data_IF_453507202753
#
_entry.id   IF_453507202753
#
_cell.length_a   1.000
_cell.length_b   1.000
_cell.length_c   1.000
_cell.angle_alpha   90.00
_cell.angle_beta   90.00
_cell.angle_gamma   90.00
#
_symmetry.space_group_name_H-M   'P 1'
#
loop_
_entity.id
_entity.type
_entity.pdbx_description
1 polymer ?
#
# COMPACT_ATOMS: atom_id res chain seq x y z
N UNK A 1 -2.70 16.98 5.96
CA UNK A 1 -3.99 16.85 6.27
C UNK A 1 -4.14 16.69 8.05
N UNK A 2 -4.90 17.09 8.50
CA UNK A 2 -4.65 16.76 10.26
C UNK A 2 -6.39 16.81 10.52
N UNK A 3 -6.83 16.21 11.57
CA UNK A 3 -8.20 15.57 11.87
C UNK A 3 -7.81 16.42 13.68
N UNK A 4 -8.99 17.09 13.70
CA UNK A 4 -9.33 17.67 14.72
C UNK A 4 -10.55 17.07 15.29
N UNK A 5 -11.25 16.76 16.55
CA UNK A 5 -12.56 16.10 16.76
C UNK A 5 -12.52 17.44 17.94
N UNK A 6 -14.38 18.23 17.51
CA UNK A 6 -15.01 18.39 18.70
C UNK A 6 -15.78 17.60 19.50
N UNK A 7 -16.02 16.67 19.50
CA UNK A 7 -16.50 15.65 20.25
C UNK A 7 -15.76 14.35 20.26
N UNK A 8 -15.74 13.72 21.79
CA UNK A 8 -15.70 11.86 21.31
C UNK A 8 -16.45 10.91 20.16
N UNK A 9 -15.79 10.40 19.62
CA UNK A 9 -16.74 9.58 18.76
C UNK A 9 -16.40 8.08 19.39
N UNK A 10 -17.91 7.55 19.36
CA UNK A 10 -17.76 5.88 19.61
C UNK A 10 -19.12 5.73 19.75
N UNK A 11 -19.40 4.40 19.79
CA UNK A 11 -20.73 3.65 19.26
C UNK A 11 -21.87 4.00 20.23
N UNK A 12 -21.58 4.31 21.35
CA UNK A 12 -22.20 5.07 21.91
C UNK A 12 -22.18 6.47 22.78
N UNK A 13 -21.96 7.10 21.76
CA UNK A 13 -21.78 8.61 21.94
C UNK A 13 -22.63 9.29 21.16
N UNK A 14 -22.83 10.21 21.43
CA UNK A 14 -23.13 11.64 20.40
C UNK A 14 -22.09 11.95 19.40
N UNK A 15 -22.36 11.60 18.01
CA UNK A 15 -21.43 12.22 16.77
C UNK A 15 -21.39 12.99 16.39
N UNK A 16 -20.37 14.33 16.71
CA UNK A 16 -20.72 15.34 15.46
C UNK A 16 -20.55 15.04 14.00
N UNK A 17 -21.25 15.75 13.24
CA UNK A 17 -21.52 15.37 11.94
C UNK A 17 -20.31 15.85 11.02
N UNK A 18 -19.93 16.79 11.05
CA UNK A 18 -18.26 17.24 10.95
C UNK A 18 -17.47 16.10 11.10
N UNK A 19 -17.17 15.86 12.08
CA UNK A 19 -16.22 15.05 13.32
C UNK A 19 -16.70 13.81 12.30
N UNK A 20 -17.38 13.44 12.25
CA UNK A 20 -17.70 12.04 11.46
C UNK A 20 -17.00 11.45 10.04
N UNK A 21 -17.41 12.50 8.99
CA UNK A 21 -16.97 12.62 7.87
C UNK A 21 -15.21 12.92 8.04
N UNK A 22 -14.69 13.85 8.89
CA UNK A 22 -13.46 14.02 8.78
C UNK A 22 -12.60 12.80 9.45
N UNK A 23 -13.36 11.53 10.16
CA UNK A 23 -12.71 10.42 10.30
C UNK A 23 -12.74 9.93 9.34
N UNK A 24 -13.96 9.54 8.89
CA UNK A 24 -14.22 8.40 7.43
C UNK A 24 -13.60 8.45 6.80
N UNK A 25 -13.29 10.16 6.04
CA UNK A 25 -11.82 10.54 4.96
C UNK A 25 -10.49 9.88 5.47
N UNK A 26 -10.42 10.66 6.66
CA UNK A 26 -9.36 10.08 6.99
C UNK A 26 -8.41 8.66 7.39
N UNK A 27 -9.64 7.70 7.79
CA UNK A 27 -9.49 6.36 7.60
C UNK A 27 -9.71 5.75 5.86
N UNK A 28 -10.35 6.38 5.38
CA UNK A 28 -10.50 6.10 3.88
C UNK A 28 -8.68 6.60 3.24
N UNK A 29 -8.58 7.40 3.65
CA UNK A 29 -6.84 7.19 3.39
C UNK A 29 -5.90 6.56 4.05
N UNK A 30 -6.33 6.22 5.33
CA UNK A 30 -4.91 5.75 5.82
C UNK A 30 -5.62 3.69 5.39
N UNK A 31 -7.04 3.70 4.57
CA UNK A 31 -6.89 2.23 4.53
C UNK A 31 -7.73 1.64 4.89
N UNK A 32 -8.14 2.18 6.21
CA UNK A 32 -9.16 1.42 7.58
C UNK A 32 -10.65 1.61 7.25
N UNK A 33 -10.89 2.64 6.18
CA UNK A 33 -12.88 2.68 5.55
C UNK A 33 -12.77 2.60 4.71
N UNK A 34 -13.50 2.12 3.81
CA UNK A 34 -14.60 1.53 2.67
C UNK A 34 -15.58 2.48 2.75
N UNK A 35 -16.00 3.10 2.02
CA UNK A 35 -16.99 3.91 2.12
C UNK A 35 -18.06 2.92 1.32
N UNK A 36 -19.23 2.77 1.74
CA UNK A 36 -20.14 1.47 1.08
C UNK A 36 -20.96 2.32 -0.24
N UNK A 37 -21.04 1.50 -1.27
CA UNK A 37 -21.26 1.41 -2.52
C UNK A 37 -22.45 2.24 -2.61
N UNK A 38 -23.47 1.59 -1.67
CA UNK A 38 -25.37 2.32 -1.67
C UNK A 38 -25.18 3.41 -1.46
N UNK A 39 -24.01 4.00 -0.77
CA UNK A 39 -24.38 5.70 0.14
C UNK A 39 -22.98 6.53 0.10
N UNK A 40 -22.04 5.84 -0.34
CA UNK A 40 -20.64 6.53 -0.27
C UNK A 40 -20.42 7.43 0.93
N UNK A 41 -19.86 8.60 1.47
CA UNK A 41 -19.19 8.99 2.11
C UNK A 41 -19.89 10.10 2.87
N UNK A 42 -20.86 9.20 4.35
CA UNK A 42 -21.89 10.19 4.68
C UNK A 42 -21.65 10.61 6.08
N UNK A 43 -22.36 11.83 6.54
CA UNK A 43 -21.84 12.11 7.95
C UNK A 43 -22.41 11.28 8.84
N UNK A 44 -23.11 10.32 9.15
CA UNK A 44 -23.84 9.32 9.49
C UNK A 44 -22.59 8.12 10.22
N UNK A 45 -22.37 8.60 11.27
CA UNK A 45 -21.91 7.22 12.12
C UNK A 45 -22.22 6.08 11.57
N UNK A 46 -21.58 4.76 11.47
CA UNK A 46 -21.44 3.89 10.83
C UNK A 46 -21.29 2.78 11.05
N UNK A 47 -21.52 1.13 11.14
CA UNK A 47 -20.68 0.37 12.08
C UNK A 47 -19.32 -0.02 10.95
N UNK A 48 -19.27 0.27 9.55
CA UNK A 48 -17.41 -0.40 9.28
C UNK A 48 -16.75 0.98 9.84
N UNK A 49 -17.38 2.20 10.08
CA UNK A 49 -16.56 3.23 10.56
C UNK A 49 -16.03 3.02 12.15
N UNK A 50 -16.57 2.39 12.83
CA UNK A 50 -16.02 2.01 14.53
C UNK A 50 -15.38 0.85 14.20
N UNK A 51 -15.61 -0.15 13.29
CA UNK A 51 -14.88 -1.53 13.01
C UNK A 51 -13.27 -1.16 12.15
N UNK A 52 -13.62 -0.15 11.50
CA UNK A 52 -11.88 0.74 10.88
C UNK A 52 -11.24 1.22 11.94
N UNK A 53 -12.04 2.02 13.15
CA UNK A 53 -11.18 2.68 14.23
C UNK A 53 -10.99 1.51 15.09
N UNK A 54 -11.47 0.30 15.30
CA UNK A 54 -10.87 -0.87 16.20
C UNK A 54 -9.98 -1.32 15.16
N UNK A 55 -9.79 -1.12 14.42
CA UNK A 55 -8.52 -2.03 13.27
C UNK A 55 -7.37 -1.43 13.53
N UNK A 56 -7.63 0.08 13.16
CA UNK A 56 -6.82 1.16 13.19
C UNK A 56 -5.63 1.06 14.72
N UNK A 57 -6.50 1.29 15.36
CA UNK A 57 -5.79 0.80 16.77
C UNK A 57 -5.49 -0.32 17.04
N UNK A 58 -5.73 -1.54 16.87
CA UNK A 58 -5.10 -2.76 17.08
C UNK A 58 -3.51 -2.83 16.08
N UNK A 59 -3.40 -2.46 15.06
CA UNK A 59 -2.58 -2.34 14.12
C UNK A 59 -1.64 -1.12 14.22
N UNK A 60 -1.72 -0.32 15.18
CA UNK A 60 -1.10 0.72 15.69
C UNK A 60 -0.65 0.55 17.46
N UNK A 61 -0.67 -0.86 17.77
CA UNK A 61 -0.92 -0.90 19.24
C UNK A 61 -1.46 -0.05 20.69
N UNK A 62 -2.83 0.47 20.09
CA UNK A 62 -3.81 1.44 21.15
C UNK A 62 -4.77 0.69 21.36
N UNK A 63 -5.05 1.03 22.84
CA UNK A 63 -6.31 0.46 23.44
C UNK A 63 -7.65 0.10 22.14
N UNK A 64 -7.78 -1.40 21.92
CA UNK A 64 -9.11 -1.19 20.89
C UNK A 64 -10.52 -0.75 21.13
N UNK A 65 -10.79 -0.09 21.89
CA UNK A 65 -12.27 0.32 22.57
C UNK A 65 -12.86 0.73 21.46
N UNK A 66 -12.50 0.72 20.02
CA UNK A 66 -13.39 1.91 18.92
C UNK A 66 -14.06 2.96 19.40
N UNK A 67 -12.98 3.79 20.31
CA UNK A 67 -13.49 4.99 20.61
C UNK A 67 -11.89 6.22 19.92
N UNK A 68 -12.55 7.44 19.64
CA UNK A 68 -11.48 8.37 19.57
C UNK A 68 -11.64 9.51 20.44
N UNK A 69 -11.07 10.31 21.28
CA UNK A 69 -11.26 11.42 22.28
C UNK A 69 -10.96 12.24 21.52
N UNK A 70 -10.77 13.59 21.38
CA UNK A 70 -10.15 14.90 21.45
C UNK A 70 -9.06 14.44 22.06
N UNK A 71 -7.81 15.16 21.27
CA UNK A 71 -6.67 14.91 21.46
C UNK A 71 -5.94 13.33 22.22
N UNK A 72 -6.78 12.95 21.62
CA UNK A 72 -6.55 10.99 22.37
C UNK A 72 -5.25 10.49 21.26
N UNK A 73 -4.87 8.96 22.04
CA UNK A 73 -3.43 8.54 21.27
C UNK A 73 -3.89 8.23 19.76
N UNK A 74 -5.97 7.60 19.59
CA UNK A 74 -6.13 7.53 18.26
C UNK A 74 -5.36 8.83 17.34
N UNK A 75 -6.81 9.67 17.88
CA UNK A 75 -6.15 10.80 17.06
C UNK A 75 -4.86 11.20 16.56
N UNK A 76 -4.02 11.54 17.57
CA UNK A 76 -2.54 11.86 17.38
C UNK A 76 -2.17 10.65 16.60
N UNK A 77 -1.81 9.41 16.65
CA UNK A 77 -1.83 8.62 15.88
C UNK A 77 -1.91 8.78 14.26
N UNK A 78 -3.66 8.79 14.41
CA UNK A 78 -3.87 9.51 12.88
C UNK A 78 -3.05 10.08 12.30
N UNK A 79 -3.22 11.21 12.86
CA UNK A 79 -2.91 12.57 12.22
C UNK A 79 -0.76 12.20 12.10
N UNK A 80 -0.09 11.76 12.43
CA UNK A 80 1.07 11.22 11.90
C UNK A 80 1.14 10.59 10.87
N UNK A 81 0.30 9.17 10.93
CA UNK A 81 -0.35 8.66 9.45
C UNK A 81 -0.19 9.13 8.39
N UNK A 82 -0.95 10.43 8.40
CA UNK A 82 -1.37 11.29 7.65
C UNK A 82 -0.91 12.40 6.99
N UNK A 83 0.29 12.79 7.95
CA UNK A 83 1.18 13.46 7.40
C UNK A 83 2.31 12.63 6.72
N UNK A 84 2.46 11.42 7.58
CA UNK A 84 3.99 10.55 6.68
C UNK A 84 2.66 10.05 4.68
N UNK A 85 1.89 10.14 4.76
CA UNK A 85 1.41 10.11 3.40
C UNK A 85 1.68 10.93 2.63
N UNK A 86 1.80 12.21 3.10
CA UNK A 86 1.91 13.53 1.95
C UNK A 86 3.57 13.68 1.81
N UNK A 87 4.61 13.00 2.12
CA UNK A 87 5.71 12.92 2.35
C UNK A 87 6.36 11.73 1.42
N UNK A 88 5.42 10.91 0.96
CA UNK A 88 5.47 10.03 -0.40
C UNK A 88 5.73 10.73 -1.44
N UNK A 89 6.87 10.75 -2.26
CA UNK A 89 6.82 11.33 -3.75
C UNK A 89 5.61 10.59 -4.29
N UNK A 90 4.56 11.47 -4.84
CA UNK A 90 4.04 10.99 -5.60
C UNK A 90 4.52 11.14 -7.02
N UNK A 91 5.58 10.31 -7.80
CA UNK A 91 6.26 10.94 -8.93
C UNK A 91 5.54 10.16 -9.95
N UNK A 92 4.30 10.69 -10.35
CA UNK A 92 3.61 11.06 -11.74
C UNK A 92 4.49 12.15 -12.49
N UNK A 93 4.85 11.85 -13.19
CA UNK A 93 5.59 12.48 -14.62
C UNK A 93 7.26 13.20 -14.04
N UNK A 94 8.06 12.46 -14.50
CA UNK A 94 9.41 13.49 -15.17
C UNK A 94 9.62 13.09 -16.50
N UNK A 95 9.29 13.83 -17.24
CA UNK A 95 9.79 14.12 -18.74
C UNK A 95 11.59 14.03 -18.58
N UNK A 96 11.98 12.89 -18.99
CA UNK A 96 13.63 13.14 -18.84
C UNK A 96 14.25 13.88 -19.99
N UNK A 97 14.96 14.93 -19.35
CA UNK A 97 15.38 16.01 -19.83
C UNK A 97 17.38 15.01 -20.03
N UNK A 98 17.00 15.14 -21.33
CA UNK A 98 18.20 14.63 -22.42
C UNK A 98 19.90 15.20 -21.80
N UNK A 99 20.83 14.87 -21.18
CA UNK A 99 22.05 15.58 -20.89
C UNK A 99 22.92 15.02 -22.20
N UNK A 100 23.96 15.56 -23.19
CA UNK A 100 24.41 15.17 -24.17
C UNK A 100 26.12 14.66 -23.51
N UNK A 101 26.26 14.94 -22.23
CA UNK A 101 27.49 15.03 -21.66
C UNK A 101 27.78 13.37 -20.84
N UNK A 102 26.34 12.08 -20.63
CA UNK A 102 26.81 11.10 -20.08
C UNK A 102 26.81 9.81 -20.66
N UNK A 103 27.12 10.08 -22.32
CA UNK A 103 27.47 9.04 -23.30
C UNK A 103 28.46 8.48 -22.70
N UNK A 104 29.27 8.25 -21.92
CA UNK A 104 30.61 7.43 -21.74
C UNK A 104 30.16 6.72 -20.54
N UNK A 105 29.19 6.54 -20.16
CA UNK A 105 28.93 5.59 -18.89
C UNK A 105 28.78 4.36 -18.78
N UNK A 106 27.91 4.07 -20.45
CA UNK A 106 27.92 3.09 -21.46
C UNK A 106 28.59 1.80 -21.83
N UNK A 107 29.85 2.14 -22.10
CA UNK A 107 30.86 1.64 -22.52
C UNK A 107 32.04 1.18 -21.73
N UNK A 108 31.89 1.33 -20.56
CA UNK A 108 32.67 1.14 -18.87
C UNK A 108 32.00 -0.08 -18.69
N UNK A 109 30.50 0.11 -18.92
CA UNK A 109 30.22 -1.48 -18.07
C UNK A 109 30.41 -2.65 -18.90
N UNK A 110 30.22 -2.58 -20.17
CA UNK A 110 30.17 -3.55 -20.74
C UNK A 110 31.71 -4.25 -21.54
N UNK A 111 32.65 -3.77 -20.90
CA UNK A 111 34.27 -4.31 -21.18
C UNK A 111 34.63 -5.14 -19.79
N UNK A 112 33.86 -5.08 -18.51
CA UNK A 112 34.79 -6.36 -17.28
C UNK A 112 33.75 -7.43 -17.08
N UNK A 113 34.67 -8.21 -18.53
CA UNK A 113 34.26 -9.75 -18.31
C UNK A 113 35.39 -10.41 -16.94
N UNK A 114 34.48 -11.15 -16.30
CA UNK A 114 34.87 -12.71 -16.20
C UNK A 114 34.37 -12.68 -14.69
N UNK A 115 33.53 -14.12 -14.45
CA UNK A 115 33.48 -14.79 -13.45
C UNK A 115 32.20 -14.24 -12.68
N UNK A 116 30.65 -14.64 -12.55
CA UNK A 116 30.30 -15.53 -11.26
C UNK A 116 28.97 -14.34 -10.96
N UNK A 117 27.78 -15.09 -10.93
CA UNK A 117 26.17 -14.35 -10.37
C UNK A 117 25.52 -13.47 -11.24
N UNK A 118 25.27 -14.56 -12.31
CA UNK A 118 24.07 -14.08 -13.48
C UNK A 118 22.24 -12.88 -12.77
N UNK A 119 23.09 -11.76 -12.22
CA UNK A 119 21.69 -10.89 -12.12
C UNK A 119 21.45 -10.31 -13.48
N UNK A 120 20.37 -10.69 -14.26
CA UNK A 120 20.26 -9.97 -15.18
C UNK A 120 18.66 -9.44 -15.19
N UNK A 121 18.60 -8.00 -15.25
CA UNK A 121 17.38 -7.26 -15.66
C UNK A 121 16.84 -7.61 -16.92
N UNK A 122 15.89 -8.39 -17.26
CA UNK A 122 15.31 -8.55 -18.74
C UNK A 122 13.56 -8.13 -18.42
N UNK A 123 12.72 -7.71 -18.91
CA UNK A 123 11.82 -7.01 -19.06
C UNK A 123 10.86 -8.26 -19.38
N UNK A 124 9.59 -8.64 -19.43
CA UNK A 124 9.20 -9.99 -19.64
C UNK A 124 8.31 -9.62 -21.12
N UNK A 125 8.74 -10.74 -22.36
CA UNK A 125 7.98 -11.13 -23.07
C UNK A 125 9.04 -12.63 -23.67
N UNK A 126 9.89 -12.41 -24.15
CA UNK A 126 10.68 -13.35 -24.90
C UNK A 126 11.72 -14.78 -24.32
N UNK A 127 11.29 -15.39 -22.71
CA UNK A 127 12.22 -16.16 -22.47
C UNK A 127 11.42 -17.37 -21.82
N UNK A 128 11.83 -18.76 -22.46
CA UNK A 128 11.16 -19.74 -22.16
C UNK A 128 11.38 -20.07 -20.67
N UNK A 129 11.07 -21.40 -19.78
CA UNK A 129 10.17 -21.67 -18.82
C UNK A 129 11.50 -21.26 -17.31
N UNK A 130 10.96 -20.51 -17.17
CA UNK A 130 11.72 -20.34 -15.45
C UNK A 130 12.66 -21.47 -14.90
N UNK A 131 13.64 -21.95 -14.40
CA UNK A 131 13.27 -22.92 -13.55
C UNK A 131 12.78 -22.44 -12.16
N UNK A 132 12.46 -23.82 -11.35
CA UNK A 132 11.92 -23.69 -10.40
C UNK A 132 12.27 -22.68 -8.93
N UNK A 133 13.48 -22.54 -9.19
CA UNK A 133 14.28 -21.54 -8.50
C UNK A 133 14.06 -20.41 -8.88
N UNK A 134 14.15 -19.42 -9.95
CA UNK A 134 13.62 -18.68 -10.70
C UNK A 134 12.51 -18.28 -9.99
N UNK A 135 11.52 -19.12 -10.28
CA UNK A 135 9.68 -19.24 -9.66
C UNK A 135 10.32 -18.70 -8.27
N UNK A 136 11.25 -19.05 -7.30
CA UNK A 136 11.00 -18.67 -5.76
C UNK A 136 11.72 -17.66 -5.44
N UNK A 137 12.72 -17.28 -6.43
CA UNK A 137 13.69 -15.64 -6.27
C UNK A 137 12.23 -14.71 -6.94
N UNK A 138 11.50 -14.44 -8.29
CA UNK A 138 10.50 -13.76 -7.84
C UNK A 138 9.82 -13.49 -7.36
N UNK A 139 8.71 -15.01 -6.47
CA UNK A 139 7.72 -15.27 -4.99
C UNK A 139 8.50 -14.19 -4.09
N UNK A 140 9.80 -14.57 -3.89
CA UNK A 140 10.69 -13.92 -2.66
C UNK A 140 10.45 -12.54 -3.00
N UNK A 141 10.99 -11.65 -4.01
CA UNK A 141 11.18 -10.52 -4.77
C UNK A 141 9.44 -9.68 -4.51
N UNK A 142 8.61 -10.54 -5.07
CA UNK A 142 6.88 -9.75 -4.64
C UNK A 142 6.82 -9.75 -3.23
N UNK A 143 6.78 -11.26 -2.48
CA UNK A 143 6.67 -10.84 -1.13
C UNK A 143 7.02 -9.69 -0.27
N UNK A 144 8.87 -9.05 -0.96
CA UNK A 144 9.42 -8.14 0.04
C UNK A 144 8.48 -6.73 -0.46
N UNK A 145 8.30 -6.63 -1.70
CA UNK A 145 7.29 -5.42 -2.14
C UNK A 145 5.81 -5.64 -1.29
N UNK A 146 5.04 -7.29 -1.17
CA UNK A 146 3.80 -7.10 -0.28
C UNK A 146 4.38 -6.79 1.24
N UNK A 147 5.58 -7.00 1.46
CA UNK A 147 5.78 -6.87 3.10
C UNK A 147 6.12 -4.99 3.48
N UNK A 148 7.05 -4.84 2.12
CA UNK A 148 6.92 -2.82 2.23
C UNK A 148 5.44 -2.15 2.16
N UNK A 149 4.47 -2.45 1.46
CA UNK A 149 3.45 -2.00 1.11
C UNK A 149 2.76 -1.82 2.74
N UNK A 150 1.71 -0.53 2.59
CA UNK A 150 1.32 0.26 3.75
C UNK A 150 0.28 -1.16 4.38
N UNK A 151 0.44 -1.17 6.00
CA UNK A 151 -0.25 -2.42 6.92
C UNK A 151 -1.51 -2.47 6.39
N UNK A 152 -2.44 -1.59 5.38
CA UNK A 152 -3.73 -2.40 5.04
C UNK A 152 -4.20 -3.31 5.22
N UNK A 153 -4.87 -4.22 5.38
CA UNK A 153 -5.04 -6.03 5.06
C UNK A 153 -5.44 -5.99 3.77
N UNK A 154 -6.70 -5.52 3.51
CA UNK A 154 -6.91 -5.38 2.06
C UNK A 154 -5.62 -5.57 0.88
N UNK A 155 -4.78 -4.35 0.79
CA UNK A 155 -4.02 -4.33 0.13
C UNK A 155 -3.05 -5.00 -0.09
N UNK A 156 -2.34 -5.50 1.53
CA UNK A 156 -1.43 -6.72 1.75
C UNK A 156 -2.05 -7.82 0.71
N UNK A 157 -3.22 -8.49 1.02
CA UNK A 157 -3.96 -9.84 0.72
C UNK A 157 -4.26 -9.91 -0.84
N UNK A 158 -4.25 -8.42 -1.52
CA UNK A 158 -4.43 -8.65 -2.89
C UNK A 158 -2.88 -8.59 -3.16
N UNK A 159 -1.94 -8.19 -2.70
CA UNK A 159 -0.70 -8.18 -3.20
C UNK A 159 -0.56 -9.60 -2.86
N UNK A 160 -0.12 -10.43 -1.72
CA UNK A 160 0.11 -11.69 -1.19
C UNK A 160 -0.92 -12.51 -2.55
N UNK A 161 -2.09 -12.31 -2.59
CA UNK A 161 -2.69 -13.74 -3.52
C UNK A 161 -2.32 -13.22 -4.97
N UNK A 162 -1.91 -12.24 -5.47
CA UNK A 162 -1.41 -11.73 -7.00
C UNK A 162 -0.37 -12.12 -7.19
N UNK A 163 0.50 -12.06 -5.87
CA UNK A 163 2.27 -12.98 -6.11
C UNK A 163 2.43 -14.18 -5.97
N UNK A 164 1.33 -14.97 -4.94
CA UNK A 164 1.34 -16.68 -5.89
C UNK A 164 0.63 -16.63 -6.94
N UNK A 165 -0.33 -16.16 -7.60
CA UNK A 165 -0.73 -16.24 -9.02
C UNK A 165 0.29 -16.19 -9.74
N UNK A 166 1.43 -14.85 -9.45
CA UNK A 166 2.77 -14.99 -10.64
C UNK A 166 3.40 -15.90 -10.46
N UNK A 167 3.55 -16.55 -9.23
CA UNK A 167 4.42 -17.78 -8.83
C UNK A 167 3.91 -18.88 -9.52
N UNK A 168 2.56 -19.19 -9.48
CA UNK A 168 1.72 -20.34 -10.23
C UNK A 168 1.96 -20.28 -11.59
N UNK A 169 1.81 -19.15 -12.34
CA UNK A 169 1.96 -18.50 -13.47
C UNK A 169 3.50 -18.86 -14.38
N UNK A 170 4.69 -18.69 -13.48
CA UNK A 170 5.97 -18.73 -13.56
C UNK A 170 6.24 -20.05 -13.78
N UNK A 171 6.00 -20.97 -12.48
CA UNK A 171 6.15 -22.38 -12.60
C UNK A 171 5.35 -23.20 -13.98
N UNK A 172 4.62 -22.78 -14.26
CA UNK A 172 3.61 -23.53 -15.42
C UNK A 172 4.24 -22.46 -16.59
N UNK A 173 4.72 -21.81 -16.84
CA UNK A 173 5.53 -21.49 -18.13
C UNK A 173 4.36 -20.32 -18.95
N UNK A 174 3.20 -19.98 -18.12
CA UNK A 174 2.55 -18.85 -18.31
C UNK A 174 2.80 -17.32 -18.19
N UNK A 175 2.01 -16.61 -19.11
CA UNK A 175 2.46 -15.00 -19.09
C UNK A 175 2.31 -14.25 -17.84
N UNK A 176 3.31 -14.00 -16.79
CA UNK A 176 3.43 -13.46 -16.11
C UNK A 176 1.96 -12.10 -15.76
N UNK A 177 0.90 -12.72 -14.75
CA UNK A 177 -0.24 -11.41 -13.98
C UNK A 177 0.40 -10.15 -13.71
N UNK A 178 -0.08 -9.17 -13.34
CA UNK A 178 0.25 -8.40 -12.93
C UNK A 178 0.76 -8.18 -11.28
N UNK A 179 1.14 -7.76 -10.85
CA UNK A 179 1.22 -7.49 -9.26
C UNK A 179 0.23 -6.78 -8.66
N UNK A 180 -0.68 -6.84 -8.30
CA UNK A 180 -1.53 -6.24 -7.18
C UNK A 180 -0.84 -5.57 -5.84
N UNK A 181 -0.42 -4.38 -6.12
CA UNK A 181 -0.08 -3.41 -5.29
C UNK A 181 -1.17 -2.67 -4.75
N UNK A 182 -2.27 -2.40 -5.25
CA UNK A 182 -3.40 -1.46 -5.25
C UNK A 182 -4.55 -1.87 -4.46
N UNK A 183 -5.36 -0.57 -3.78
CA UNK A 183 -6.38 -0.93 -3.19
C UNK A 183 -7.88 -1.17 -3.97
N UNK A 184 -7.60 -2.15 -4.90
CA UNK A 184 -9.00 -1.89 -6.09
C UNK A 184 -9.89 -2.75 -5.30
N UNK A 185 -11.01 -1.98 -5.65
CA UNK A 185 -12.41 -2.72 -4.86
C UNK A 185 -12.87 -4.07 -5.76
#
# INVERSE_FOLDING_TARGET
>A
MSIDLNDTIGSSYPADPGDVLNVKTSMNNLGYYDPPAAYGLTPWPDTPMFDGIKNFQKDHDLEVDGIMHPDGPTVTTMNKGLAQGEDSPSDGNEQLAYNPAAANLLDMMLQRGTKGGGGGNSCPGDRAPRSGDECDELYNADSSICRSLPPVPRIRRNCWSSASERNAACRSGRPLPPLDSSDRP
#
